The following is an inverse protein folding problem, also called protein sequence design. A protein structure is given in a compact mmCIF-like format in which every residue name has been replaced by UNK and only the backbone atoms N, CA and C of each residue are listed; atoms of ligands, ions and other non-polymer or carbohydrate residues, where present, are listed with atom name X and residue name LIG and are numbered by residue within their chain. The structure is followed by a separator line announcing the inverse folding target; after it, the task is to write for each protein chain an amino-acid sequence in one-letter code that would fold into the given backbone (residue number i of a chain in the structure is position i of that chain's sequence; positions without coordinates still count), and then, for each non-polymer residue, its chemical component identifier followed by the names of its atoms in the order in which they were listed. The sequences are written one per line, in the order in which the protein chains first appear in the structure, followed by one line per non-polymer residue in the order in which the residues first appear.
data_IF_813303607489
#
_entry.id   IF_813303607489
#
_cell.length_a   1.000
_cell.length_b   1.000
_cell.length_c   1.000
_cell.angle_alpha   90.00
_cell.angle_beta   90.00
_cell.angle_gamma   90.00
#
_symmetry.space_group_name_H-M   'P 1'
#
loop_
_entity.id
_entity.type
_entity.pdbx_description
1 polymer ?
#
# COMPACT_ATOMS: atom_id res chain seq x y z
N UNK A 1 23.82 -0.88 14.93
CA UNK A 1 23.19 -0.06 15.57
C UNK A 1 23.81 0.83 16.04
N UNK A 2 23.32 2.65 15.58
CA UNK A 2 24.00 3.74 15.76
C UNK A 2 23.36 3.91 17.25
N UNK A 3 24.19 3.76 18.20
CA UNK A 3 23.60 3.80 19.91
C UNK A 3 24.10 5.49 20.48
N UNK A 4 25.31 5.61 19.71
CA UNK A 4 25.80 7.19 19.99
C UNK A 4 25.76 8.23 19.03
N UNK A 5 25.75 9.84 19.50
CA UNK A 5 26.23 10.79 18.24
C UNK A 5 27.06 10.22 17.03
N UNK A 6 28.65 9.95 17.55
CA UNK A 6 29.28 9.56 16.75
C UNK A 6 29.01 8.71 15.70
N UNK A 7 28.25 7.70 16.20
CA UNK A 7 28.01 6.43 15.54
C UNK A 7 26.78 7.33 14.29
N UNK A 8 26.12 8.44 14.66
CA UNK A 8 25.15 8.84 13.78
C UNK A 8 25.54 9.49 12.87
N UNK A 9 26.85 10.37 12.82
CA UNK A 9 27.62 10.87 11.88
C UNK A 9 28.26 9.86 10.73
N UNK A 10 28.13 8.91 11.40
CA UNK A 10 28.93 7.97 10.21
C UNK A 10 27.99 7.82 8.86
N UNK A 11 26.41 7.94 9.34
CA UNK A 11 25.41 8.06 8.26
C UNK A 11 25.62 8.83 7.24
N UNK A 12 26.56 9.98 7.67
CA UNK A 12 27.07 11.14 6.37
C UNK A 12 27.90 10.39 5.46
N UNK A 13 28.23 9.53 5.87
CA UNK A 13 29.13 8.81 4.72
C UNK A 13 28.32 7.80 3.96
N UNK A 14 26.97 7.92 3.85
CA UNK A 14 26.44 6.84 3.23
C UNK A 14 26.37 7.64 1.69
N UNK A 15 26.10 6.70 0.65
CA UNK A 15 26.66 6.96 -0.41
C UNK A 15 25.29 7.03 -1.72
N UNK A 16 24.38 5.97 -0.63
CA UNK A 16 23.06 5.51 -1.52
C UNK A 16 22.03 5.94 -0.61
N UNK A 17 21.03 6.02 -1.09
CA UNK A 17 19.56 6.75 0.05
C UNK A 17 18.24 5.43 -0.79
N UNK A 18 17.71 4.84 0.37
CA UNK A 18 16.55 3.95 -0.49
C UNK A 18 15.28 5.07 -0.07
N UNK A 19 14.26 5.12 -0.63
CA UNK A 19 13.24 6.21 -1.04
C UNK A 19 12.31 5.38 -0.88
N UNK A 20 11.53 4.99 -0.23
CA UNK A 20 10.54 4.30 -0.05
C UNK A 20 8.62 4.68 -0.17
N UNK A 21 9.21 6.41 0.48
CA UNK A 21 7.59 7.40 0.54
C UNK A 21 7.89 8.82 -0.18
N UNK A 22 7.07 8.91 -0.83
CA UNK A 22 7.33 10.43 -1.85
C UNK A 22 7.43 11.75 -1.28
N UNK A 23 7.11 11.79 0.35
CA UNK A 23 7.90 13.39 0.73
C UNK A 23 8.96 12.93 1.27
N UNK A 24 10.00 12.21 0.89
CA UNK A 24 11.06 12.30 1.28
C UNK A 24 11.58 12.80 -0.24
N UNK A 25 11.38 12.74 -1.11
CA UNK A 25 11.69 13.00 -2.63
C UNK A 25 12.67 14.79 -2.45
N UNK A 26 11.83 15.43 -1.42
CA UNK A 26 12.89 16.72 -1.71
C UNK A 26 13.96 16.54 -0.71
N UNK A 27 14.25 16.29 -0.07
CA UNK A 27 15.36 15.61 1.10
C UNK A 27 16.41 15.00 0.16
N UNK A 28 15.76 13.74 -0.15
CA UNK A 28 16.83 13.26 -1.18
C UNK A 28 17.39 13.87 -2.75
N UNK A 29 16.64 14.52 -3.29
CA UNK A 29 17.41 15.35 -3.87
C UNK A 29 18.31 16.19 -3.43
N UNK A 30 18.14 16.80 -2.30
CA UNK A 30 19.14 18.45 -1.47
C UNK A 30 20.43 17.24 -0.82
N UNK A 31 19.86 15.75 -0.61
CA UNK A 31 21.29 14.92 -0.33
C UNK A 31 22.04 15.13 -1.49
N UNK A 32 21.45 14.34 -2.56
CA UNK A 32 21.59 14.01 -4.05
C UNK A 32 22.59 15.10 -4.50
N UNK A 33 22.22 16.59 -4.65
CA UNK A 33 22.91 18.00 -5.04
C UNK A 33 24.04 17.94 -4.04
N UNK A 34 24.04 17.98 -2.45
CA UNK A 34 25.36 18.97 -2.15
C UNK A 34 25.89 17.30 -1.70
N UNK A 35 25.51 16.29 -1.51
CA UNK A 35 26.06 15.56 -0.91
C UNK A 35 26.73 14.15 -2.09
N UNK A 36 26.53 14.37 -3.05
CA UNK A 36 26.28 13.50 -3.85
C UNK A 36 25.71 12.05 -3.78
N UNK A 37 25.02 11.75 -3.55
CA UNK A 37 24.26 10.84 -2.71
C UNK A 37 23.06 10.35 -3.51
N UNK A 38 23.22 9.57 -4.38
CA UNK A 38 22.27 8.96 -4.96
C UNK A 38 21.35 8.54 -4.42
N UNK A 39 20.07 8.70 -4.91
CA UNK A 39 18.76 7.77 -4.21
C UNK A 39 17.82 6.71 -5.36
N UNK A 40 17.57 5.84 -5.05
CA UNK A 40 16.48 5.06 -5.59
C UNK A 40 15.37 5.13 -5.21
N UNK A 41 14.27 5.12 -5.86
CA UNK A 41 12.75 5.63 -5.26
C UNK A 41 12.05 4.31 -5.73
N UNK A 42 11.40 3.51 -4.84
CA UNK A 42 10.71 1.67 -5.01
C UNK A 42 9.76 2.57 -3.97
N UNK A 43 8.62 2.83 -4.14
CA UNK A 43 7.28 2.91 -3.40
C UNK A 43 6.98 1.89 -3.28
N UNK A 44 5.94 1.55 -2.05
CA UNK A 44 5.49 0.37 -1.91
C UNK A 44 4.07 -0.15 -2.93
N UNK A 45 4.60 -1.62 -3.53
CA UNK A 45 3.27 -2.26 -4.22
C UNK A 45 3.21 -3.32 -3.89
N UNK A 46 1.92 -4.11 -4.17
CA UNK A 46 1.54 -4.83 -4.18
C UNK A 46 1.36 -6.30 -5.18
N UNK A 47 1.40 -5.42 -6.25
CA UNK A 47 2.40 -5.96 -7.32
C UNK A 47 3.14 -7.00 -7.18
N UNK A 48 2.93 -8.34 -7.41
CA UNK A 48 4.47 -9.31 -6.97
C UNK A 48 5.35 -8.94 -8.34
N UNK A 49 4.42 -8.80 -9.69
CA UNK A 49 6.39 -8.73 -10.72
C UNK A 49 6.61 -7.19 -10.36
N UNK A 50 5.95 -6.05 -10.36
CA UNK A 50 6.45 -5.05 -9.92
C UNK A 50 7.74 -5.07 -8.36
N UNK A 51 7.10 -6.02 -7.54
CA UNK A 51 8.26 -6.20 -6.23
C UNK A 51 9.44 -6.74 -6.74
N UNK A 52 9.11 -8.00 -7.91
CA UNK A 52 10.11 -8.46 -8.01
C UNK A 52 11.23 -7.34 -8.94
N UNK A 53 10.62 -6.48 -9.87
CA UNK A 53 11.26 -5.58 -10.62
C UNK A 53 12.07 -4.64 -9.60
N UNK A 54 11.53 -4.20 -8.74
CA UNK A 54 11.71 -3.11 -7.56
C UNK A 54 13.52 -3.70 -6.96
N UNK A 55 13.05 -5.40 -6.68
CA UNK A 55 14.37 -6.16 -5.98
C UNK A 55 15.43 -6.26 -6.93
N UNK A 56 15.25 -6.34 -8.34
CA UNK A 56 16.53 -6.06 -9.78
C UNK A 56 16.79 -4.77 -9.32
N UNK A 57 16.13 -3.66 -9.50
CA UNK A 57 16.35 -2.51 -9.52
C UNK A 57 17.46 -2.28 -8.13
N UNK A 58 16.85 -2.55 -7.22
CA UNK A 58 17.58 -2.54 -5.94
C UNK A 58 19.19 -2.96 -5.91
N UNK A 59 18.98 -4.57 -6.06
CA UNK A 59 20.68 -5.12 -6.98
C UNK A 59 21.19 -4.75 -7.92
N UNK A 60 20.47 -3.66 -8.68
CA UNK A 60 21.39 -2.93 -9.34
C UNK A 60 21.78 -1.70 -8.92
N UNK A 61 20.95 -1.12 -8.19
CA UNK A 61 21.97 0.28 -7.78
C UNK A 61 22.67 0.01 -6.45
N UNK A 62 22.43 -1.02 -6.11
CA UNK A 62 23.90 -1.30 -4.93
C UNK A 62 24.86 -1.50 -5.96
N UNK A 63 25.09 -1.77 -6.79
CA UNK A 63 26.14 -2.50 -7.57
C UNK A 63 26.72 -3.68 -7.03
N UNK A 64 26.13 -4.70 -6.17
CA UNK A 64 26.03 -5.90 -5.62
C UNK A 64 25.50 -6.76 -6.38
N UNK A 65 26.17 -8.15 -6.89
CA UNK A 65 25.61 -9.26 -6.78
C UNK A 65 24.56 -10.16 -5.60
N UNK A 66 23.78 -10.34 -5.41
CA UNK A 66 23.20 -10.61 -4.06
C UNK A 66 23.14 -12.52 -4.20
N UNK A 67 23.98 -13.03 -3.51
CA UNK A 67 24.23 -14.38 -3.30
C UNK A 67 23.06 -15.28 -3.70
N UNK A 68 23.41 -16.71 -3.70
CA UNK A 68 22.15 -17.51 -4.30
C UNK A 68 21.18 -17.87 -2.94
N UNK A 69 21.69 -17.79 -1.45
CA UNK A 69 21.05 -18.03 -0.88
C UNK A 69 19.76 -16.84 -0.46
N UNK A 70 20.31 -15.35 -0.91
CA UNK A 70 19.62 -14.64 -0.70
C UNK A 70 18.36 -14.47 -1.91
N UNK A 71 18.75 -14.56 -3.20
CA UNK A 71 17.87 -15.05 -4.19
C UNK A 71 16.75 -16.02 -3.52
N UNK A 72 16.79 -17.22 -2.99
CA UNK A 72 16.34 -18.48 -2.82
C UNK A 72 15.49 -17.51 -2.03
N UNK A 73 15.42 -17.49 -0.55
CA UNK A 73 15.14 -16.63 0.46
C UNK A 73 13.61 -15.81 -0.43
N UNK A 74 13.91 -14.73 -1.36
CA UNK A 74 13.45 -13.53 -2.00
C UNK A 74 11.98 -14.63 -2.99
N UNK A 75 12.70 -15.89 -3.53
CA UNK A 75 11.60 -16.44 -4.49
C UNK A 75 10.67 -17.39 -3.25
N UNK A 76 11.48 -17.49 -1.93
CA UNK A 76 10.18 -18.60 -0.70
C UNK A 76 9.53 -17.48 -0.32
N UNK A 77 10.14 -16.26 -0.47
CA UNK A 77 9.20 -15.04 -0.14
C UNK A 77 7.62 -14.70 -1.02
N UNK A 78 8.11 -14.66 -2.49
CA UNK A 78 7.23 -14.42 -3.37
C UNK A 78 6.06 -16.01 -3.56
N UNK A 79 6.88 -16.81 -3.17
CA UNK A 79 6.05 -18.01 -3.37
C UNK A 79 4.56 -17.98 -1.71
N UNK A 80 5.16 -17.56 -0.67
CA UNK A 80 4.45 -17.37 0.26
C UNK A 80 3.87 -16.09 0.13
N UNK A 81 3.74 -14.95 -0.52
CA UNK A 81 2.99 -13.89 -0.69
C UNK A 81 1.56 -14.39 -1.80
N UNK A 82 2.31 -15.19 -2.91
CA UNK A 82 1.37 -15.72 -3.41
C UNK A 82 0.31 -16.41 -2.64
N UNK A 83 0.95 -17.49 -1.92
CA UNK A 83 -0.15 -18.57 -1.06
C UNK A 83 -1.24 -17.96 -0.43
N UNK A 84 -0.94 -16.43 0.63
CA UNK A 84 -1.40 -15.47 1.51
C UNK A 84 -2.54 -15.00 0.33
N UNK A 85 -2.24 -14.34 -0.57
CA UNK A 85 -2.98 -13.62 -1.88
C UNK A 85 -4.75 -14.73 -2.17
N UNK A 86 -4.04 -16.36 -2.52
CA UNK A 86 -5.11 -17.07 -2.70
C UNK A 86 -5.46 -17.54 -1.39
N UNK A 87 -4.93 -18.03 -0.13
CA UNK A 87 -5.89 -18.21 1.03
C UNK A 87 -6.97 -16.84 1.36
N UNK A 88 -6.49 -15.91 1.33
CA UNK A 88 -7.37 -14.74 1.39
C UNK A 88 -8.43 -14.32 0.52
N UNK A 89 -8.79 -14.41 -0.94
CA UNK A 89 -9.48 -14.83 -1.95
C UNK A 89 -10.16 -15.70 -2.06
N UNK A 90 -9.69 -16.85 -1.53
CA UNK A 90 -10.95 -17.64 -1.12
C UNK A 90 -11.50 -17.68 0.37
N UNK A 91 -10.88 -17.19 1.50
CA UNK A 91 -11.65 -16.58 2.54
C UNK A 91 -12.75 -15.38 2.57
N UNK A 92 -12.24 -14.05 1.50
CA UNK A 92 -13.18 -13.33 1.41
C UNK A 92 -14.27 -13.20 0.32
N UNK A 93 -14.01 -14.41 -0.84
CA UNK A 93 -14.74 -14.52 -2.00
C UNK A 93 -15.16 -13.38 -2.89
N UNK A 94 -16.71 -13.29 -2.94
CA UNK A 94 -16.86 -11.61 -3.34
C UNK A 94 -17.30 -10.63 -2.78
N UNK A 95 -16.60 -10.91 -1.58
CA UNK A 95 -16.62 -10.06 -0.55
C UNK A 95 -16.34 -8.17 -0.85
N UNK A 96 -17.21 -7.47 -0.99
CA UNK A 96 -17.00 -6.12 -1.82
C UNK A 96 -15.91 -5.34 -0.75
N UNK A 97 -14.84 -4.86 -1.84
CA UNK A 97 -13.69 -4.69 -1.28
C UNK A 97 -13.60 -2.72 -1.54
N UNK A 98 -13.03 -1.80 -0.47
CA UNK A 98 -13.28 -0.81 -1.02
C UNK A 98 -11.37 -0.20 -0.64
N UNK A 99 -10.90 0.35 -1.38
CA UNK A 99 -9.44 0.71 -1.04
C UNK A 99 -9.67 2.32 -1.31
N UNK A 100 -8.90 2.81 -0.12
CA UNK A 100 -9.24 4.04 0.15
C UNK A 100 -7.57 4.46 0.62
N UNK A 101 -7.44 6.03 -0.08
CA UNK A 101 -5.92 6.14 -0.12
C UNK A 101 -5.10 6.90 0.93
N UNK A 102 -5.98 6.32 2.30
CA UNK A 102 -5.28 6.82 3.12
C UNK A 102 -4.23 5.60 3.97
N UNK A 103 -5.01 4.39 3.10
CA UNK A 103 -4.49 3.08 3.61
C UNK A 103 -2.75 3.02 2.65
N UNK A 104 -2.79 3.26 1.65
CA UNK A 104 -1.34 3.37 0.91
C UNK A 104 -1.37 4.39 -0.14
N UNK A 105 -0.06 4.57 -0.12
CA UNK A 105 0.56 5.73 -1.23
C UNK A 105 0.36 5.21 -2.52
N UNK A 106 -0.80 3.55 -3.37
CA UNK A 106 -0.72 3.56 -4.47
C UNK A 106 -2.07 2.54 -4.18
N UNK A 107 -3.33 3.73 -4.33
CA UNK A 107 -4.92 3.10 -3.99
C UNK A 107 -5.09 2.26 -5.27
N UNK A 108 -4.76 2.95 -6.26
CA UNK A 108 -5.05 2.55 -7.84
C UNK A 108 -4.39 1.33 -8.48
N UNK A 109 -2.73 1.27 -7.79
CA UNK A 109 -2.06 0.14 -7.92
C UNK A 109 -2.59 -1.04 -7.12
N UNK A 110 -2.73 -0.73 -5.81
CA UNK A 110 -3.51 -1.63 -4.71
C UNK A 110 -4.63 -2.47 -5.34
N UNK A 111 -6.18 -1.57 -5.84
CA UNK A 111 -7.03 -1.57 -6.74
C UNK A 111 -6.72 -2.76 -8.00
N UNK A 112 -6.03 -2.38 -8.68
CA UNK A 112 -5.73 -3.15 -9.86
C UNK A 112 -4.89 -4.41 -9.48
N UNK A 113 -4.08 -4.52 -8.52
CA UNK A 113 -3.00 -5.98 -7.96
C UNK A 113 -4.49 -7.12 -7.44
N UNK A 114 -5.67 -6.45 -6.30
CA UNK A 114 -6.55 -6.79 -5.79
C UNK A 114 -7.71 -7.81 -6.91
N UNK A 115 -8.12 -7.16 -7.99
CA UNK A 115 -8.51 -7.12 -9.20
C UNK A 115 -7.60 -8.38 -9.95
N UNK A 116 -7.02 -8.20 -10.34
CA UNK A 116 -6.05 -9.12 -11.24
C UNK A 116 -5.95 -10.64 -10.48
N UNK A 117 -5.78 -10.02 -9.07
CA UNK A 117 -6.07 -11.66 -8.64
C UNK A 117 -7.52 -12.47 -7.88
N UNK A 118 -8.15 -11.48 -8.66
CA UNK A 118 -9.86 -12.47 -8.60
C UNK A 118 -10.87 -11.69 -7.19
N UNK A 119 -10.00 -10.58 -6.16
CA UNK A 119 -10.73 -9.95 -5.52
C UNK A 119 -11.42 -9.10 -6.06
N UNK A 120 -12.80 -9.04 -5.23
CA UNK A 120 -14.12 -8.26 -6.15
C UNK A 120 -13.96 -6.35 -5.48
N UNK A 121 -12.86 -6.29 -5.96
CA UNK A 121 -12.94 -4.75 -5.43
C UNK A 121 -14.21 -3.78 -6.08
N UNK A 122 -14.96 -3.22 -5.62
CA UNK A 122 -16.15 -2.18 -5.81
C UNK A 122 -16.04 -0.76 -5.82
N UNK A 123 -15.34 0.19 -5.22
CA UNK A 123 -14.56 1.16 -5.13
C UNK A 123 -13.08 1.66 -4.39
N UNK A 124 -12.43 2.60 -5.50
CA UNK A 124 -11.08 3.07 -4.72
C UNK A 124 -11.91 4.70 -4.54
N UNK A 125 -11.38 4.60 -3.39
CA UNK A 125 -11.54 6.10 -2.77
C UNK A 125 -10.26 6.54 -2.71
N UNK A 126 -10.03 7.83 -3.61
CA UNK A 126 -8.77 8.63 -3.70
C UNK A 126 -8.93 9.84 -4.31
N UNK A 127 -8.57 11.09 -3.73
CA UNK A 127 -8.49 12.64 -4.00
C UNK A 127 -8.02 12.85 -5.01
N UNK A 128 -6.56 12.47 -5.23
CA UNK A 128 -5.37 12.86 -5.90
C UNK A 128 -4.65 11.81 -6.76
N UNK A 129 -4.17 11.31 -7.87
CA UNK A 129 -3.51 10.06 -8.74
C UNK A 129 -2.49 10.70 -8.16
N UNK A 130 -1.08 9.99 -7.57
CA UNK A 130 -0.01 10.33 -7.91
C UNK A 130 0.60 9.79 -9.32
N UNK A 131 1.71 10.72 -10.13
CA UNK A 131 2.28 10.48 -11.32
C UNK A 131 2.86 8.94 -11.32
N UNK A 132 3.44 8.17 -10.16
CA UNK A 132 3.70 7.28 -10.31
C UNK A 132 2.81 5.97 -10.17
N UNK A 133 1.12 6.56 -9.97
CA UNK A 133 0.07 5.50 -9.58
C UNK A 133 -0.56 5.75 -10.84
N UNK A 134 -0.26 6.71 -11.39
CA UNK A 134 -0.97 6.69 -13.24
C UNK A 134 -1.23 6.03 -14.19
N UNK A 135 -0.19 5.18 -14.28
CA UNK A 135 -0.50 3.73 -15.37
C UNK A 135 -1.44 2.92 -14.57
N UNK A 136 -1.58 2.48 -13.27
CA UNK A 136 -2.63 1.60 -13.02
C UNK A 136 -3.72 2.66 -12.99
N UNK A 137 -4.09 3.79 -12.45
CA UNK A 137 -5.30 4.51 -12.73
C UNK A 137 -6.13 4.09 -13.99
N UNK A 138 -5.27 4.72 -15.55
CA UNK A 138 -5.56 4.43 -16.61
C UNK A 138 -5.89 2.68 -17.10
N UNK A 139 -5.15 1.73 -16.58
CA UNK A 139 -5.80 0.09 -16.65
C UNK A 139 -6.50 -0.02 -16.01
N UNK A 140 -7.06 0.44 -14.50
CA UNK A 140 -8.05 0.44 -13.72
C UNK A 140 -9.74 1.16 -14.96
N UNK A 141 -9.35 1.91 -15.60
CA UNK A 141 -10.61 2.84 -16.37
C UNK A 141 -10.69 2.01 -17.53
N UNK A 142 -9.69 1.23 -18.20
CA UNK A 142 -9.93 0.58 -18.99
C UNK A 142 -10.21 -0.74 -19.27
N UNK A 143 -9.81 -1.76 -18.12
CA UNK A 143 -10.29 -3.13 -17.78
C UNK A 143 -11.11 -3.41 -16.92
N UNK A 144 -11.55 -2.23 -16.04
CA UNK A 144 -12.35 -2.65 -14.74
C UNK A 144 -13.51 -1.05 -15.04
N UNK A 145 -13.94 -0.55 -15.91
CA UNK A 145 -15.16 0.27 -15.52
C UNK A 145 -15.83 0.24 -14.74
N UNK A 146 -16.38 -0.48 -13.81
CA UNK A 146 -18.15 -0.97 -12.84
C UNK A 146 -16.90 -0.50 -11.84
N UNK A 147 -15.59 -0.09 -11.41
CA UNK A 147 -15.19 0.16 -10.18
C UNK A 147 -14.92 1.50 -10.10
N UNK A 148 -16.39 1.88 -8.73
CA UNK A 148 -16.89 3.62 -8.81
C UNK A 148 -15.11 3.76 -8.35
N UNK A 149 -15.08 5.25 -8.67
CA UNK A 149 -13.95 6.77 -8.24
C UNK A 149 -14.93 7.50 -7.74
N UNK A 150 -14.02 6.98 -6.30
CA UNK A 150 -14.81 8.47 -5.76
C UNK A 150 -14.06 9.14 -4.99
N UNK A 151 -14.39 10.66 -4.71
CA UNK A 151 -13.49 11.55 -3.93
C UNK A 151 -13.82 12.14 -2.85
N UNK A 152 -12.73 11.64 -1.88
CA UNK A 152 -13.54 11.73 -0.48
C UNK A 152 -13.53 13.10 -0.02
N UNK A 153 -12.86 13.94 -0.36
CA UNK A 153 -12.79 15.69 -0.43
C UNK A 153 -13.49 16.49 -0.98
N UNK A 154 -14.41 16.33 -2.02
CA UNK A 154 -14.94 16.30 -3.42
C UNK A 154 -16.67 16.86 -1.84
N UNK A 155 -17.07 18.75 -2.59
CA UNK A 155 -18.03 18.83 -1.66
C UNK A 155 -19.19 18.29 -1.38
N UNK A 156 -19.78 17.32 -2.01
CA UNK A 156 -20.44 16.04 -2.32
C UNK A 156 -20.44 15.12 -1.63
N UNK A 157 -19.28 15.06 -1.13
CA UNK A 157 -19.03 13.72 -0.32
C UNK A 157 -19.48 13.72 1.45
N UNK A 158 -19.20 15.41 1.73
CA UNK A 158 -20.09 15.70 2.91
C UNK A 158 -21.81 14.58 2.95
N UNK A 159 -22.75 14.58 2.08
CA UNK A 159 -23.71 13.63 2.22
C UNK A 159 -23.46 12.39 2.61
N UNK A 160 -22.85 11.80 2.26
CA UNK A 160 -22.36 10.41 2.70
C UNK A 160 -23.72 9.48 2.57
N UNK A 161 -24.00 9.98 0.68
CA UNK A 161 -25.26 9.35 0.14
C UNK A 161 -24.92 7.73 -0.84
N UNK A 162 -23.87 7.50 -0.78
CA UNK A 162 -23.03 6.27 -1.22
C UNK A 162 -22.55 5.26 -0.48
N UNK A 163 -23.72 4.89 0.18
CA UNK A 163 -23.20 3.58 1.48
C UNK A 163 -23.02 2.54 1.12
N UNK A 164 -22.15 2.18 1.61
CA UNK A 164 -21.57 0.35 1.03
C UNK A 164 -21.41 -0.40 2.39
N UNK A 165 -22.65 -0.33 3.41
CA UNK A 165 -22.23 -1.27 4.83
C UNK A 165 -21.85 -2.63 4.60
N UNK A 166 -22.37 -3.49 3.78
CA UNK A 166 -21.31 -4.85 3.57
C UNK A 166 -20.30 -4.89 2.65
N UNK A 167 -19.46 -4.42 3.03
CA UNK A 167 -17.98 -4.37 2.09
C UNK A 167 -17.01 -4.24 3.53
N UNK A 168 -15.25 -4.36 3.21
CA UNK A 168 -14.46 -4.53 3.53
C UNK A 168 -13.61 -3.19 3.03
N UNK A 169 -13.72 -2.76 3.86
CA UNK A 169 -12.57 -0.92 3.78
C UNK A 169 -10.83 -1.38 3.79
N UNK A 170 -10.36 -1.09 2.92
CA UNK A 170 -8.74 -0.93 3.61
C UNK A 170 -8.65 0.61 3.51
N UNK A 171 -8.31 0.68 4.73
CA UNK A 171 -8.41 2.37 4.83
C UNK A 171 -9.40 3.14 6.04
N UNK A 172 -9.63 3.77 6.94
CA UNK A 172 -10.28 4.14 7.92
C UNK A 172 -11.12 4.83 7.14
N UNK A 173 -10.51 6.01 6.34
CA UNK A 173 -11.57 6.41 6.11
C UNK A 173 -12.68 6.06 4.69
N UNK A 174 -12.08 5.29 4.22
CA UNK A 174 -12.98 4.64 3.57
C UNK A 174 -14.59 3.83 3.97
N UNK A 175 -13.97 3.23 5.16
CA UNK A 175 -14.74 2.50 6.20
C UNK A 175 -15.73 3.61 6.74
N UNK A 176 -15.37 4.79 6.94
CA UNK A 176 -16.33 5.93 7.60
C UNK A 176 -17.23 6.57 6.87
N UNK A 177 -16.71 6.85 5.59
CA UNK A 177 -17.17 7.49 3.87
C UNK A 177 -18.77 6.61 3.48
N UNK A 178 -18.23 5.33 3.23
CA UNK A 178 -19.09 4.13 3.15
C UNK A 178 -19.61 3.54 3.84
N UNK A 179 -19.50 3.77 5.71
CA UNK A 179 -20.44 2.71 6.56
C UNK A 179 -19.86 1.29 6.98
N UNK A 180 -18.76 0.90 6.02
CA UNK A 180 -18.70 -0.35 6.22
C UNK A 180 -18.51 -1.08 7.11
N UNK A 181 -19.15 -2.56 7.31
CA UNK A 181 -19.17 -3.21 8.57
C UNK A 181 -17.48 -3.71 8.83
N UNK A 182 -17.21 -4.06 8.26
CA UNK A 182 -15.27 -4.71 7.85
C UNK A 182 -14.47 -3.69 7.71
N UNK A 183 -13.39 -3.28 8.28
CA UNK A 183 -12.35 -2.32 7.88
C UNK A 183 -10.75 -2.60 8.53
N UNK A 184 -10.11 -3.14 7.36
CA UNK A 184 -8.51 -3.47 7.96
C UNK A 184 -7.92 -2.18 8.05
N UNK A 185 -7.28 -1.89 9.34
CA UNK A 185 -7.25 -0.25 10.04
C UNK A 185 -5.46 -0.26 9.38
N UNK A 186 -5.26 0.34 8.19
CA UNK A 186 -4.45 0.77 7.35
C UNK A 186 -4.16 2.40 7.07
N UNK A 187 -3.00 2.22 7.23
CA UNK A 187 -2.58 3.76 7.11
C UNK A 187 -0.88 3.80 6.30
N UNK A 188 -0.64 4.58 5.41
CA UNK A 188 0.09 4.86 4.78
C UNK A 188 0.99 3.92 4.50
N UNK A 189 0.58 2.39 3.92
CA UNK A 189 1.17 1.34 3.48
C UNK A 189 1.47 0.67 5.24
N UNK A 190 1.56 0.76 6.23
CA UNK A 190 1.65 0.67 7.50
C UNK A 190 3.04 0.33 7.53
N UNK A 191 4.41 0.36 7.03
CA UNK A 191 5.62 0.07 6.60
C UNK A 191 5.63 -1.01 6.14
N UNK A 192 4.65 -1.82 5.21
CA UNK A 192 4.50 -2.62 4.37
C UNK A 192 5.98 -2.60 3.05
N UNK A 193 6.63 -3.16 2.93
CA UNK A 193 7.62 -3.39 1.59
C UNK A 193 7.38 -5.08 1.34
N UNK A 194 7.42 -5.10 -0.30
CA UNK A 194 7.76 -6.21 -1.16
C UNK A 194 6.94 -7.19 -0.56
N UNK A 195 7.62 -8.68 -0.67
CA UNK A 195 6.27 -9.80 -0.21
C UNK A 195 6.24 -9.99 1.10
N UNK A 196 6.81 -9.28 1.98
CA UNK A 196 6.32 -9.28 2.93
C UNK A 196 5.27 -8.28 3.67
N UNK A 197 5.10 -7.06 2.87
CA UNK A 197 4.41 -6.58 2.88
C UNK A 197 2.96 -6.87 1.94
N UNK A 198 2.94 -7.54 1.09
CA UNK A 198 1.94 -8.20 0.73
C UNK A 198 1.29 -9.13 1.98
N UNK A 199 1.89 -9.85 2.37
CA UNK A 199 1.68 -11.44 3.43
C UNK A 199 0.99 -10.49 4.56
N UNK A 200 1.67 -9.34 5.04
CA UNK A 200 0.79 -8.59 5.87
C UNK A 200 -0.50 -7.77 5.75
N UNK A 201 -0.97 -7.06 4.98
CA UNK A 201 -1.34 -6.81 3.56
C UNK A 201 -3.17 -7.89 3.83
N UNK A 202 -2.56 -9.07 3.34
CA UNK A 202 -3.71 -9.83 3.02
C UNK A 202 -3.83 -10.76 4.53
N UNK A 203 -3.11 -10.51 5.47
CA UNK A 203 -3.34 -10.88 7.32
C UNK A 203 -4.64 -9.82 7.86
N UNK A 204 -3.91 -8.77 7.67
CA UNK A 204 -4.76 -7.57 7.62
C UNK A 204 -6.55 -7.35 7.04
N UNK A 205 -6.26 -7.98 6.02
CA UNK A 205 -7.56 -8.49 5.19
C UNK A 205 -8.94 -9.52 6.14
N UNK A 206 -7.97 -10.59 6.02
CA UNK A 206 -8.19 -11.51 6.69
C UNK A 206 -8.74 -11.20 8.62
N UNK A 207 -7.88 -10.42 9.23
CA UNK A 207 -8.29 -9.80 10.40
C UNK A 207 -9.49 -8.57 10.27
N UNK A 208 -9.42 -8.28 9.52
CA UNK A 208 -10.39 -7.12 9.37
C UNK A 208 -11.74 -7.58 9.33
N UNK A 209 -12.01 -8.57 8.44
CA UNK A 209 -12.90 -9.48 8.11
C UNK A 209 -13.68 -10.44 9.38
N UNK A 210 -12.49 -10.19 10.64
CA UNK A 210 -13.34 -10.85 11.74
C UNK A 210 -13.91 -9.70 12.68
N UNK A 211 -13.34 -8.42 12.61
CA UNK A 211 -13.76 -7.28 13.49
C UNK A 211 -14.79 -6.63 13.19
N UNK A 212 -16.17 -7.08 13.69
CA UNK A 212 -17.47 -6.33 13.31
C UNK A 212 -17.20 -5.52 14.47
N UNK A 213 -17.81 -4.00 13.83
CA UNK A 213 -17.87 -2.96 14.87
C UNK A 213 -16.66 -2.24 14.62
N UNK A 214 -15.76 -2.65 14.17
CA UNK A 214 -14.29 -2.22 14.38
C UNK A 214 -14.43 -0.41 14.06
N UNK A 215 -15.44 -0.55 13.47
CA UNK A 215 -15.15 1.06 12.59
C UNK A 215 -15.53 2.12 13.68
N UNK A 216 -16.78 1.82 14.85
CA UNK A 216 -17.09 2.30 15.74
C UNK A 216 -16.25 2.84 17.18
N UNK A 217 -15.06 1.60 17.47
CA UNK A 217 -14.40 1.30 18.25
C UNK A 217 -13.06 2.28 17.38
N UNK A 218 -13.29 2.55 16.01
CA UNK A 218 -12.20 3.53 15.49
C UNK A 218 -12.36 4.68 15.43
N UNK A 219 -13.22 4.78 15.29
CA UNK A 219 -14.11 6.42 15.73
C UNK A 219 -13.62 7.08 17.13
N UNK A 220 -14.53 6.23 18.17
CA UNK A 220 -13.91 6.35 19.37
C UNK A 220 -12.51 6.96 19.47
N UNK A 221 -11.33 5.71 19.25
CA UNK A 221 -9.98 5.93 19.64
C UNK A 221 -9.50 6.78 18.78
N UNK A 222 -10.13 7.41 17.58
CA UNK A 222 -9.56 8.68 16.69
C UNK A 222 -9.85 10.12 16.82
N UNK A 223 -10.62 9.71 18.09
CA UNK A 223 -11.29 11.03 19.18
C UNK A 223 -12.01 12.02 18.04
N UNK A 224 -12.68 10.76 16.80
CA UNK A 224 -13.42 11.53 16.05
C UNK A 224 -15.45 11.75 17.06
N UNK A 225 -15.68 13.02 16.88
CA UNK A 225 -16.53 12.86 17.79
C UNK A 225 -18.11 12.99 16.51
N UNK A 226 -19.19 12.27 16.88
CA UNK A 226 -20.06 11.58 15.71
C UNK A 226 -20.92 12.76 16.35
#
# INVERSE_FOLDING_TARGET
DYTSFDDFQEMAACKKNLLLFPPGRAAARDLQERLETEFLFLPATYDLEEIAENYRRLEEFLACKWKAEAKQCLEESRKRAENEMEETREALGDYPIIVDDTATIQPFGLALTLLKRGFHVVRVEADACAPFDRAHLEELKENYPKVESFQPIHSSSVAMDRPLPESLALGFEGGYLAGSKHVADLFMDGGMFGYDGVISLMRSMREGMKRTGALKSLIESKGLVV
#
